data_IF_623880892202
#
_entry.id   IF_623880892202
#
_cell.length_a   1.000
_cell.length_b   1.000
_cell.length_c   1.000
_cell.angle_alpha   90.00
_cell.angle_beta   90.00
_cell.angle_gamma   90.00
#
_symmetry.space_group_name_H-M   'P 1'
#
loop_
_entity.id
_entity.type
_entity.pdbx_description
1 polymer ?
#
# COMPACT_ATOMS: atom_id res chain seq x y z
N UNK A 1 -15.73 -9.82 -12.46
CA UNK A 1 -14.35 -8.99 -12.67
C UNK A 1 -14.44 -9.08 -13.82
N UNK A 2 -13.34 -7.81 -14.18
CA UNK A 2 -12.68 -7.88 -15.43
C UNK A 2 -11.98 -8.70 -15.79
N UNK A 3 -11.18 -9.29 -15.11
CA UNK A 3 -10.43 -10.22 -15.71
C UNK A 3 -11.86 -11.52 -16.24
N UNK A 4 -12.71 -11.52 -15.51
CA UNK A 4 -13.81 -12.97 -16.16
C UNK A 4 -14.43 -12.45 -17.40
N UNK A 5 -14.52 -10.91 -17.70
CA UNK A 5 -15.09 -10.38 -18.57
C UNK A 5 -14.18 -10.40 -20.23
N UNK A 6 -12.59 -10.63 -19.60
CA UNK A 6 -12.00 -10.77 -21.09
C UNK A 6 -11.46 -12.45 -20.96
N UNK A 7 -11.57 -12.94 -20.12
CA UNK A 7 -11.68 -14.74 -20.20
C UNK A 7 -13.03 -14.48 -20.91
N UNK A 8 -13.88 -14.34 -20.90
CA UNK A 8 -15.07 -14.64 -21.71
C UNK A 8 -15.15 -14.06 -23.02
N UNK A 9 -14.38 -13.11 -23.35
CA UNK A 9 -14.03 -12.06 -24.59
C UNK A 9 -13.10 -12.86 -25.63
N UNK A 10 -12.33 -13.50 -25.00
CA UNK A 10 -11.16 -14.34 -25.67
C UNK A 10 -11.50 -15.83 -25.39
N UNK A 11 -12.26 -16.54 -25.13
CA UNK A 11 -13.00 -17.96 -25.05
C UNK A 11 -11.96 -18.74 -23.96
N UNK A 12 -11.71 -17.84 -23.21
CA UNK A 12 -10.63 -18.31 -21.88
C UNK A 12 -11.18 -18.36 -20.26
N UNK A 13 -12.56 -18.65 -20.24
CA UNK A 13 -13.29 -19.02 -19.08
C UNK A 13 -12.55 -19.32 -17.75
N UNK A 14 -12.46 -20.39 -17.87
CA UNK A 14 -11.48 -21.19 -16.99
C UNK A 14 -10.63 -21.09 -16.66
N UNK A 15 -9.37 -20.41 -17.73
CA UNK A 15 -8.30 -19.94 -17.10
C UNK A 15 -8.26 -18.74 -16.42
N UNK A 16 -9.68 -17.87 -16.98
CA UNK A 16 -9.93 -16.84 -15.77
C UNK A 16 -10.34 -16.57 -14.68
N UNK A 17 -11.51 -17.75 -14.48
CA UNK A 17 -11.69 -18.28 -13.03
C UNK A 17 -10.64 -18.82 -12.14
N UNK A 18 -9.54 -19.56 -12.60
CA UNK A 18 -8.62 -20.22 -11.99
C UNK A 18 -7.90 -18.69 -11.62
N UNK A 19 -7.66 -18.00 -12.23
CA UNK A 19 -7.03 -16.79 -11.92
C UNK A 19 -7.39 -16.18 -10.59
N UNK A 20 -8.59 -15.66 -10.62
CA UNK A 20 -9.62 -15.20 -10.18
C UNK A 20 -9.34 -15.72 -8.45
N UNK A 21 -9.73 -17.65 -8.33
CA UNK A 21 -9.89 -18.09 -7.03
C UNK A 21 -8.11 -17.81 -6.79
N UNK A 22 -7.25 -18.03 -7.71
CA UNK A 22 -5.80 -18.14 -7.04
C UNK A 22 -5.56 -16.80 -6.36
N UNK A 23 -5.91 -15.69 -7.18
CA UNK A 23 -5.76 -14.46 -6.10
C UNK A 23 -6.63 -14.22 -4.98
N UNK A 24 -7.73 -14.80 -4.65
CA UNK A 24 -8.31 -14.73 -3.88
C UNK A 24 -8.01 -15.18 -3.13
N UNK A 25 -7.49 -16.88 -2.75
CA UNK A 25 -6.76 -17.35 -1.66
C UNK A 25 -4.94 -16.79 -0.99
N UNK A 26 -4.92 -16.33 -1.99
CA UNK A 26 -3.37 -15.53 -1.53
C UNK A 26 -4.13 -13.98 -0.81
N UNK A 27 -5.06 -13.34 -0.94
CA UNK A 27 -5.43 -12.10 -0.15
C UNK A 27 -5.62 -12.74 1.12
N UNK A 28 -6.87 -13.84 1.03
CA UNK A 28 -7.20 -14.53 2.57
C UNK A 28 -6.16 -15.22 3.23
N UNK A 29 -4.89 -15.40 2.73
CA UNK A 29 -3.23 -16.32 3.46
C UNK A 29 -2.96 -14.80 4.13
N UNK A 30 -2.87 -13.95 3.61
CA UNK A 30 -2.26 -12.63 3.60
C UNK A 30 -3.33 -11.71 4.80
N UNK A 31 -4.71 -11.45 4.72
CA UNK A 31 -5.81 -11.10 5.81
C UNK A 31 -5.68 -12.46 7.03
N UNK A 32 -4.74 -13.71 6.95
CA UNK A 32 -4.99 -14.16 8.09
C UNK A 32 -4.00 -14.19 8.61
N UNK A 33 -2.50 -13.70 7.99
CA UNK A 33 -1.26 -13.58 8.68
C UNK A 33 -1.62 -11.92 9.54
N UNK A 34 -2.33 -11.28 9.18
CA UNK A 34 -2.34 -9.72 9.69
C UNK A 34 -3.60 -9.77 10.60
N UNK A 35 -3.89 -10.47 10.95
CA UNK A 35 -5.16 -10.55 12.26
C UNK A 35 -4.87 -9.76 13.42
N UNK A 36 -3.83 -9.15 13.64
CA UNK A 36 -3.66 -7.88 14.55
C UNK A 36 -4.26 -6.91 14.52
N UNK A 37 -3.77 -5.85 15.46
CA UNK A 37 -4.18 -4.24 15.19
C UNK A 37 -3.77 -3.48 14.04
N UNK A 38 -4.79 -2.85 13.33
CA UNK A 38 -4.22 -2.39 12.05
C UNK A 38 -3.10 -1.66 12.38
N UNK A 39 -2.04 -1.09 11.79
CA UNK A 39 -0.90 -0.34 11.91
C UNK A 39 -1.35 0.87 10.98
N UNK A 40 -0.83 2.05 11.81
CA UNK A 40 -1.42 3.13 10.85
C UNK A 40 0.06 3.46 9.92
N UNK A 41 -0.46 3.86 8.88
CA UNK A 41 0.08 4.33 7.97
C UNK A 41 -0.18 5.53 6.58
N UNK A 42 1.52 6.09 6.28
CA UNK A 42 1.13 7.40 5.16
C UNK A 42 1.48 6.63 4.25
N UNK A 43 1.27 6.59 2.99
CA UNK A 43 1.48 6.73 1.85
C UNK A 43 2.04 7.54 0.34
N UNK A 44 2.99 7.65 0.45
CA UNK A 44 3.82 9.28 -0.28
C UNK A 44 3.73 8.35 -1.96
N UNK A 45 3.37 9.36 -3.23
CA UNK A 45 2.64 9.33 -4.40
C UNK A 45 4.05 9.95 -4.87
N UNK A 46 4.12 11.43 -4.60
CA UNK A 46 4.83 12.33 -5.06
C UNK A 46 5.28 12.97 -3.86
N UNK A 47 6.03 13.41 -4.00
CA UNK A 47 6.82 14.63 -3.03
C UNK A 47 7.04 15.92 -2.93
N UNK A 48 7.01 16.58 -4.08
CA UNK A 48 6.92 18.11 -4.77
C UNK A 48 5.48 18.37 -5.28
N UNK A 49 4.69 18.81 -4.68
CA UNK A 49 3.88 18.67 -3.64
C UNK A 49 3.82 17.21 -3.12
N UNK A 50 3.93 17.09 -1.82
CA UNK A 50 3.80 15.95 -0.94
C UNK A 50 2.38 15.53 -1.78
N UNK A 51 2.01 14.18 -2.65
CA UNK A 51 0.80 14.00 -3.07
C UNK A 51 0.58 12.33 -2.39
N UNK A 52 -0.69 12.38 -2.24
CA UNK A 52 -1.42 10.90 -1.08
C UNK A 52 -2.67 10.14 -1.48
N UNK A 53 -2.76 8.95 -1.28
CA UNK A 53 -4.20 8.46 -1.71
C UNK A 53 -4.63 8.73 -0.29
N UNK A 54 -5.85 8.82 -1.02
CA UNK A 54 -6.85 8.68 0.66
C UNK A 54 -8.22 7.45 0.05
N UNK A 55 -9.21 7.49 0.91
CA UNK A 55 -10.62 6.76 0.73
C UNK A 55 -11.01 6.84 -1.13
N UNK A 56 -11.45 5.35 -0.98
CA UNK A 56 -11.81 5.18 -2.51
C UNK A 56 -10.92 5.11 -3.58
N UNK A 57 -9.10 4.80 -3.32
CA UNK A 57 -8.62 4.68 -4.22
C UNK A 57 -8.30 3.26 -4.04
N UNK A 58 -7.25 2.74 -4.70
CA UNK A 58 -6.60 1.37 -5.18
C UNK A 58 -5.69 1.32 -4.22
N UNK A 59 -5.27 2.15 -3.62
CA UNK A 59 -3.26 1.89 -2.88
C UNK A 59 -4.44 2.09 -1.57
N UNK A 60 -5.87 2.90 -1.11
CA UNK A 60 -6.32 2.37 0.22
C UNK A 60 -6.56 1.21 0.18
N UNK A 61 -7.20 0.88 -0.79
CA UNK A 61 -7.74 -0.68 -0.40
C UNK A 61 -6.85 -1.87 -0.51
N UNK A 62 -5.66 -1.42 -1.37
CA UNK A 62 -4.30 -2.12 -0.95
C UNK A 62 -4.03 -2.19 0.54
N UNK A 63 -3.85 -1.17 1.41
CA UNK A 63 -3.69 -0.76 2.68
C UNK A 63 -4.35 -1.70 3.42
N UNK A 64 -5.76 -1.37 3.26
CA UNK A 64 -7.01 -2.20 4.26
C UNK A 64 -6.94 -3.52 3.77
N UNK A 65 -6.41 -3.97 2.80
CA UNK A 65 -6.43 -5.58 2.48
C UNK A 65 -5.12 -6.38 2.99
N UNK A 66 -4.45 -5.09 3.01
CA UNK A 66 -2.81 -5.44 3.96
C UNK A 66 -2.67 -5.38 5.36
N UNK A 67 -3.96 -5.05 6.31
CA UNK A 67 -3.95 -5.01 7.66
C UNK A 67 -3.43 -3.44 7.69
N UNK A 68 -3.37 -2.64 7.24
CA UNK A 68 -2.98 -1.36 7.42
C UNK A 68 -4.28 -0.40 7.79
N UNK A 69 -4.01 1.01 8.51
CA UNK A 69 -5.14 2.05 8.60
C UNK A 69 -4.21 3.11 7.79
N UNK A 70 -4.63 3.57 7.06
CA UNK A 70 -4.20 4.78 6.40
C UNK A 70 -4.97 5.86 6.78
N UNK A 71 -3.57 6.85 7.59
CA UNK A 71 -3.97 8.00 8.25
C UNK A 71 -4.87 9.41 7.41
N UNK A 72 -4.63 8.96 6.06
CA UNK A 72 -5.42 9.85 5.35
C UNK A 72 -6.97 9.96 4.63
N UNK A 73 -7.33 10.16 5.47
CA UNK A 73 -8.95 10.22 5.36
C UNK A 73 -9.84 10.47 4.42
N UNK A 74 -9.42 11.83 3.93
CA UNK A 74 -9.29 12.95 2.58
C UNK A 74 -10.07 11.53 1.23
N UNK A 75 -11.10 11.72 0.26
CA UNK A 75 -11.48 10.91 -0.71
C UNK A 75 -10.41 11.21 -1.65
N UNK A 76 -9.93 10.27 -2.84
CA UNK A 76 -9.22 10.20 -4.02
C UNK A 76 -8.17 10.29 -3.59
N UNK A 77 -7.26 11.09 -4.47
CA UNK A 77 -5.90 11.20 -4.69
C UNK A 77 -5.84 12.74 -4.33
N UNK A 78 -5.04 13.28 -2.89
CA UNK A 78 -4.93 14.46 -2.08
C UNK A 78 -3.41 15.05 -2.21
N UNK A 79 -3.17 16.50 -2.33
CA UNK A 79 -2.37 16.54 -1.73
C UNK A 79 -2.01 17.21 0.12
N UNK A 80 -1.07 16.57 0.09
CA UNK A 80 -0.99 16.72 2.29
C UNK A 80 -0.48 17.63 2.38
N UNK A 81 0.01 18.13 3.67
CA UNK A 81 1.05 19.28 4.23
C UNK A 81 1.44 18.42 5.23
N UNK A 82 3.10 18.57 5.56
CA UNK A 82 3.82 18.09 6.47
C UNK A 82 3.08 18.09 7.55
N UNK A 83 3.16 19.27 8.11
CA UNK A 83 2.16 19.92 9.35
C UNK A 83 0.97 18.56 9.72
N UNK A 84 0.04 18.26 8.30
CA UNK A 84 -0.91 17.35 9.03
C UNK A 84 -0.37 15.97 8.94
N UNK A 85 0.56 15.60 8.23
CA UNK A 85 1.51 14.38 7.99
C UNK A 85 1.80 14.12 9.80
N UNK A 86 2.73 15.21 10.10
CA UNK A 86 3.20 15.21 11.40
C UNK A 86 2.10 14.97 12.91
N UNK A 87 0.84 15.66 12.40
CA UNK A 87 -0.15 15.82 13.49
C UNK A 87 -0.57 13.89 13.28
N UNK A 88 -0.57 13.60 12.12
CA UNK A 88 -1.32 12.16 12.39
C UNK A 88 -0.20 11.11 12.44
N UNK A 89 0.70 11.56 12.55
CA UNK A 89 2.24 10.58 13.09
C UNK A 89 2.11 9.17 12.78
N UNK A 90 1.80 8.45 11.46
CA UNK A 90 1.87 7.09 11.20
C UNK A 90 3.05 6.02 11.82
N UNK A 91 2.76 5.29 12.18
CA UNK A 91 3.52 3.99 12.59
C UNK A 91 4.78 3.51 11.20
N UNK A 92 4.05 4.01 10.18
CA UNK A 92 4.64 3.30 8.87
C UNK A 92 4.61 4.46 7.69
N UNK A 93 5.90 4.57 7.42
CA UNK A 93 5.53 5.33 6.27
C UNK A 93 5.89 4.38 4.92
N UNK A 94 5.34 4.79 3.58
CA UNK A 94 5.41 4.30 2.24
C UNK A 94 5.49 5.25 1.48
N UNK A 95 6.14 4.34 0.70
CA UNK A 95 6.53 5.49 -0.79
C UNK A 95 7.26 4.42 -1.96
N UNK A 96 6.23 5.19 -3.47
CA UNK A 96 6.13 4.79 -4.40
C UNK A 96 7.43 4.88 -4.85
N UNK A 97 8.52 3.89 -5.95
CA UNK A 97 9.37 4.33 -6.50
C UNK A 97 8.97 5.34 -7.40
N UNK A 98 8.14 5.80 -7.68
CA UNK A 98 7.61 6.64 -8.87
C UNK A 98 7.68 7.99 -7.90
N UNK A 99 7.64 8.25 -6.82
CA UNK A 99 7.93 9.35 -5.75
C UNK A 99 9.42 9.92 -6.26
N UNK A 100 10.08 8.95 -6.50
CA UNK A 100 11.66 9.23 -6.95
C UNK A 100 12.04 9.62 -5.58
N UNK A 101 11.72 9.18 -4.55
CA UNK A 101 12.29 9.19 -3.26
C UNK A 101 12.76 7.80 -2.37
N UNK A 102 14.12 8.47 -1.85
CA UNK A 102 14.69 6.90 -1.53
C UNK A 102 14.51 7.42 0.17
N UNK A 103 14.58 5.79 1.23
CA UNK A 103 14.18 5.60 2.62
C UNK A 103 14.82 7.52 3.39
N UNK A 104 16.63 7.55 2.68
CA UNK A 104 17.46 8.08 3.18
C UNK A 104 17.18 9.28 2.75
N UNK A 105 16.19 9.75 1.51
CA UNK A 105 15.94 10.96 1.54
C UNK A 105 14.84 11.45 2.44
N UNK A 106 13.73 10.73 2.49
CA UNK A 106 12.32 10.66 3.44
C UNK A 106 12.89 11.03 4.82
N UNK A 107 13.93 10.45 5.47
CA UNK A 107 14.28 10.15 6.57
C UNK A 107 15.06 12.02 6.75
N UNK A 108 15.48 12.40 5.82
CA UNK A 108 16.17 13.72 5.62
C UNK A 108 15.39 15.11 5.09
N UNK A 109 13.91 15.12 5.19
CA UNK A 109 13.39 16.08 4.84
C UNK A 109 12.91 16.89 6.49
N UNK A 110 13.10 18.39 6.52
CA UNK A 110 12.82 18.97 6.89
C UNK A 110 11.34 18.82 7.90
N UNK A 111 10.95 18.79 9.49
CA UNK A 111 9.99 18.25 9.90
C UNK A 111 9.32 16.27 10.24
N UNK A 112 10.38 15.95 9.01
CA UNK A 112 10.64 14.16 9.32
C UNK A 112 11.15 13.42 10.43
N UNK A 113 12.12 14.18 10.74
CA UNK A 113 12.91 13.52 12.16
C UNK A 113 12.11 13.29 13.15
N UNK A 114 10.85 13.72 13.97
CA UNK A 114 10.22 13.30 14.49
C UNK A 114 8.98 12.34 14.31
N UNK A 115 8.89 11.73 13.17
CA UNK A 115 8.10 11.44 12.78
C UNK A 115 7.95 9.73 13.35
N UNK A 116 7.10 8.96 13.92
CA UNK A 116 7.07 7.65 14.82
C UNK A 116 7.94 6.39 13.75
N UNK A 117 7.07 6.37 12.48
CA UNK A 117 7.50 5.95 11.43
C UNK A 117 9.64 5.87 11.04
N UNK A 118 9.84 7.42 11.23
CA UNK A 118 11.23 7.74 11.07
C UNK A 118 12.04 7.58 12.59
N UNK A 119 11.54 7.43 13.10
CA UNK A 119 12.43 7.38 14.76
C UNK A 119 12.35 5.74 14.70
N UNK A 120 11.34 5.10 14.04
CA UNK A 120 11.64 3.80 14.43
C UNK A 120 11.87 2.41 13.48
N UNK A 121 12.66 2.94 11.93
CA UNK A 121 13.07 2.80 10.90
C UNK A 121 12.09 2.40 9.97
N UNK A 122 10.64 2.28 9.98
CA UNK A 122 9.77 2.28 9.50
C UNK A 122 9.52 3.10 8.00
N UNK A 123 10.03 2.88 7.35
CA UNK A 123 10.01 3.59 5.57
C UNK A 123 10.73 3.02 5.20
N UNK A 124 9.91 2.62 4.11
CA UNK A 124 9.43 1.31 3.38
C UNK A 124 9.34 1.83 1.58
N UNK A 125 9.66 1.83 0.99
CA UNK A 125 9.78 1.51 -0.72
C UNK A 125 8.72 0.66 -1.32
N UNK A 126 7.84 0.99 -2.06
CA UNK A 126 6.62 -0.30 -2.88
C UNK A 126 7.24 0.73 -4.05
N UNK A 127 7.07 -0.92 -4.85
CA UNK A 127 7.03 -1.46 -6.45
C UNK A 127 5.80 -0.34 -7.10
N UNK A 128 6.02 0.45 -7.70
CA UNK A 128 4.52 1.26 -8.56
C UNK A 128 3.94 0.22 -9.52
N UNK A 129 5.02 -0.88 -10.07
CA UNK A 129 4.29 -1.67 -10.90
C UNK A 129 3.18 -2.81 -10.44
N UNK A 130 3.29 -2.60 -9.06
CA UNK A 130 2.75 -3.89 -8.00
C UNK A 130 1.52 -3.31 -7.54
N UNK A 131 1.34 -1.94 -7.28
CA UNK A 131 0.56 -1.17 -6.48
C UNK A 131 -0.44 -0.07 -6.94
N UNK A 132 0.46 0.02 -8.09
CA UNK A 132 -0.43 1.55 -8.99
C UNK A 132 -1.37 1.04 -10.33
N UNK A 133 -1.36 -0.21 -11.03
CA UNK A 133 -2.08 -1.17 -11.56
C UNK A 133 -2.74 -2.33 -11.19
N UNK A 134 -3.91 -2.10 -11.55
CA UNK A 134 -5.24 -3.10 -11.05
C UNK A 134 -5.03 -4.17 -12.21
N UNK A 135 -4.23 -5.64 -11.83
CA UNK A 135 -4.15 -6.62 -12.90
C UNK A 135 -3.64 -7.88 -11.39
N UNK A 136 -3.82 -8.83 -12.01
CA UNK A 136 -2.91 -9.98 -11.44
C UNK A 136 -1.57 -10.15 -9.98
N UNK A 137 -0.76 -9.10 -10.68
CA UNK A 137 0.13 -8.70 -9.75
C UNK A 137 -0.31 -8.11 -8.51
N UNK A 138 -1.61 -7.48 -8.75
CA UNK A 138 -2.26 -6.49 -7.33
C UNK A 138 -1.91 -7.73 -6.13
N UNK A 139 -2.06 -8.16 -6.22
CA UNK A 139 -1.71 -9.24 -4.97
C UNK A 139 0.02 -9.52 -4.56
N UNK A 140 0.71 -9.62 -5.48
CA UNK A 140 2.22 -9.00 -4.98
C UNK A 140 2.02 -7.90 -4.35
N UNK A 141 1.09 -6.80 -4.90
CA UNK A 141 1.47 -5.36 -4.19
C UNK A 141 0.86 -5.06 -2.63
N UNK A 142 -0.48 -6.15 -2.71
CA UNK A 142 -0.74 -6.61 -1.34
C UNK A 142 0.22 -7.13 0.06
N UNK A 143 0.67 -8.03 -0.47
CA UNK A 143 1.75 -8.97 0.24
C UNK A 143 2.78 -7.50 0.63
N UNK A 144 3.48 -6.96 -0.15
CA UNK A 144 4.70 -5.75 0.06
C UNK A 144 4.28 -4.90 1.15
N UNK A 145 2.81 -4.48 0.74
CA UNK A 145 2.40 -3.42 1.96
C UNK A 145 1.93 -4.22 3.05
N UNK A 146 1.51 -5.36 3.48
CA UNK A 146 1.83 -6.12 4.50
C UNK A 146 2.94 -6.71 5.22
N UNK A 147 3.91 -7.64 4.02
CA UNK A 147 5.54 -7.25 4.89
C UNK A 147 6.14 -6.27 5.68
N UNK A 148 5.84 -4.91 4.81
CA UNK A 148 6.13 -3.65 5.54
C UNK A 148 5.47 -3.36 6.87
N UNK A 149 4.16 -3.51 6.83
CA UNK A 149 3.09 -3.21 8.12
C UNK A 149 3.31 -4.30 9.37
N UNK A 150 3.50 -5.56 8.86
CA UNK A 150 3.59 -6.41 9.73
C UNK A 150 4.73 -7.44 9.90
N UNK A 151 6.24 -7.05 9.64
CA UNK A 151 7.80 -7.97 9.25
C UNK A 151 7.45 -9.60 10.19
N UNK A 152 7.04 -9.34 11.51
CA UNK A 152 6.77 -9.94 12.32
C UNK A 152 5.70 -11.53 11.16
N UNK A 153 4.84 -10.72 11.02
CA UNK A 153 4.27 -12.21 10.33
C UNK A 153 4.87 -12.90 9.10
N UNK A 154 5.51 -12.25 8.58
CA UNK A 154 6.40 -12.75 7.72
C UNK A 154 7.65 -13.29 7.45
N UNK A 155 8.23 -12.89 8.81
CA UNK A 155 9.10 -13.54 9.50
C UNK A 155 9.71 -15.32 9.40
N UNK A 156 10.34 -15.88 8.74
CA UNK A 156 10.48 -16.79 8.65
C UNK A 156 11.39 -17.73 9.40
#
# INVERSE_FOLDING_TARGET
>A
TSIGTVGDAIGEREAADALVESMRIQVEDIAERVEAAPVTCFLEIAQDPLFTAGSGTLLNDLIEHAGGENVVTEEGYVAYSVEQLVAADPDVYLATLGSMSSPSDITGRPGYANLSAVVNGRVYLLDDNLVSRPGPRVVEGIRQIAEALHPEAFAE
#
